data_IF_249047340603
#
_entry.id   IF_249047340603
#
_cell.length_a   1.000
_cell.length_b   1.000
_cell.length_c   1.000
_cell.angle_alpha   90.00
_cell.angle_beta   90.00
_cell.angle_gamma   90.00
#
_symmetry.space_group_name_H-M   'P 1'
#
loop_
_entity.id
_entity.type
_entity.pdbx_description
1 polymer ?
#
# COMPACT_ATOMS: atom_id res chain seq x y z
N UNK A 1 -68.92 34.41 -22.29
CA UNK A 1 -67.27 34.21 -22.16
C UNK A 1 -66.33 35.57 -22.41
N UNK A 2 -66.40 36.35 -20.89
CA UNK A 2 -65.35 37.31 -21.41
C UNK A 2 -63.85 37.12 -21.29
N UNK A 3 -63.47 38.07 -21.90
CA UNK A 3 -61.72 38.12 -22.25
C UNK A 3 -60.80 38.09 -21.47
N UNK A 4 -61.33 38.35 -19.76
CA UNK A 4 -60.74 38.35 -18.88
C UNK A 4 -60.61 36.46 -18.37
N UNK A 5 -61.29 35.88 -18.33
CA UNK A 5 -61.94 34.28 -18.26
C UNK A 5 -60.66 33.61 -19.03
N UNK A 6 -60.93 34.20 -20.65
CA UNK A 6 -59.92 33.28 -20.87
C UNK A 6 -58.28 33.71 -21.07
N UNK A 7 -58.08 34.81 -20.96
CA UNK A 7 -56.65 35.16 -20.27
C UNK A 7 -56.19 34.26 -19.21
N UNK A 8 -57.11 34.35 -17.73
CA UNK A 8 -56.91 33.79 -16.55
C UNK A 8 -56.33 32.20 -16.62
N UNK A 9 -57.69 31.30 -17.37
CA UNK A 9 -57.15 30.14 -18.10
C UNK A 9 -56.15 29.83 -18.79
N UNK A 10 -55.83 30.90 -19.85
CA UNK A 10 -54.69 30.53 -20.40
C UNK A 10 -53.42 30.67 -19.49
N UNK A 11 -53.07 31.74 -18.45
CA UNK A 11 -52.16 31.87 -17.36
C UNK A 11 -51.84 30.53 -16.67
N UNK A 12 -53.35 30.06 -16.05
CA UNK A 12 -53.02 29.05 -15.21
C UNK A 12 -52.57 27.59 -15.55
N UNK A 13 -52.93 27.31 -17.29
CA UNK A 13 -52.19 26.57 -17.85
C UNK A 13 -50.72 26.55 -18.07
N UNK A 14 -50.51 27.67 -18.49
CA UNK A 14 -48.74 27.92 -18.49
C UNK A 14 -48.15 27.70 -17.65
N UNK A 15 -48.42 28.39 -16.25
CA UNK A 15 -47.70 28.01 -15.21
C UNK A 15 -47.87 26.64 -14.48
N UNK A 16 -49.12 25.67 -14.96
CA UNK A 16 -48.89 23.96 -14.57
C UNK A 16 -48.12 23.25 -15.55
N UNK A 17 -47.95 24.03 -16.92
CA UNK A 17 -47.51 22.86 -17.66
C UNK A 17 -45.74 23.38 -16.96
N UNK A 18 -44.76 24.93 -16.69
CA UNK A 18 -44.30 25.11 -16.69
C UNK A 18 -43.92 24.54 -15.14
N UNK A 19 -44.43 24.29 -14.52
CA UNK A 19 -44.13 23.35 -12.87
C UNK A 19 -44.18 22.09 -13.20
N UNK A 20 -45.00 21.18 -13.82
CA UNK A 20 -44.37 19.62 -15.27
C UNK A 20 -42.97 19.59 -15.56
N UNK A 21 -42.66 20.64 -16.17
CA UNK A 21 -41.38 20.83 -17.15
C UNK A 21 -40.71 20.76 -15.71
N UNK A 22 -40.49 21.59 -14.87
CA UNK A 22 -39.72 21.84 -14.20
C UNK A 22 -39.52 20.55 -13.08
N UNK A 23 -40.64 19.95 -12.83
CA UNK A 23 -40.47 18.36 -12.03
C UNK A 23 -39.68 17.73 -12.83
N UNK A 24 -40.05 17.30 -13.86
CA UNK A 24 -39.15 16.11 -14.85
C UNK A 24 -37.81 16.66 -14.86
N UNK A 25 -37.46 17.69 -15.11
CA UNK A 25 -35.91 18.08 -14.65
C UNK A 25 -35.30 17.75 -13.56
N UNK A 26 -35.82 18.05 -12.54
CA UNK A 26 -35.54 17.69 -10.99
C UNK A 26 -35.53 16.40 -11.50
N UNK A 27 -36.33 15.60 -11.52
CA UNK A 27 -36.66 14.09 -11.56
C UNK A 27 -35.58 13.68 -11.88
N UNK A 28 -35.17 13.71 -13.28
CA UNK A 28 -34.10 13.26 -14.31
C UNK A 28 -32.61 13.91 -13.72
N UNK A 29 -32.78 15.02 -13.00
CA UNK A 29 -31.47 15.45 -12.12
C UNK A 29 -31.00 14.73 -11.32
N UNK A 30 -32.19 14.34 -10.40
CA UNK A 30 -32.05 13.74 -8.94
C UNK A 30 -31.55 12.64 -9.56
N UNK A 31 -32.10 11.71 -10.31
CA UNK A 31 -31.90 10.52 -10.98
C UNK A 31 -30.25 10.04 -11.41
N UNK A 32 -29.37 11.09 -12.09
CA UNK A 32 -28.38 11.12 -12.48
C UNK A 32 -27.59 11.49 -11.40
N UNK A 33 -27.72 11.95 -10.14
CA UNK A 33 -26.87 12.36 -9.05
C UNK A 33 -27.20 11.64 -8.17
N UNK A 34 -28.03 10.39 -7.88
CA UNK A 34 -28.42 9.57 -6.74
C UNK A 34 -27.47 8.57 -6.96
N UNK A 35 -27.06 7.65 -8.08
CA UNK A 35 -25.82 7.04 -8.15
C UNK A 35 -24.45 7.74 -7.04
N UNK A 36 -24.16 8.69 -7.02
CA UNK A 36 -23.25 9.31 -6.65
C UNK A 36 -23.56 10.08 -5.08
N UNK A 37 -24.66 9.94 -4.92
CA UNK A 37 -25.18 10.69 -3.46
C UNK A 37 -25.26 8.84 -2.48
N UNK A 38 -25.91 7.80 -2.66
CA UNK A 38 -25.93 7.07 -2.12
C UNK A 38 -24.53 6.94 -1.39
N UNK A 39 -24.42 6.72 -0.18
CA UNK A 39 -23.51 6.32 0.68
C UNK A 39 -22.53 4.95 0.30
N UNK A 40 -21.80 5.31 0.14
CA UNK A 40 -20.81 3.65 -0.76
C UNK A 40 -21.08 3.01 0.65
N UNK A 41 -21.79 1.78 0.33
CA UNK A 41 -21.73 0.65 1.43
C UNK A 41 -20.88 0.21 1.84
N UNK A 42 -19.62 0.75 2.91
CA UNK A 42 -18.55 0.74 3.25
C UNK A 42 -18.53 -0.45 3.92
N UNK A 43 -19.46 -1.53 4.47
CA UNK A 43 -19.63 -2.41 5.94
C UNK A 43 -19.14 -3.82 5.85
N UNK A 44 -18.94 -4.43 4.43
CA UNK A 44 -18.63 -5.91 4.58
C UNK A 44 -16.92 -5.53 3.57
N UNK A 45 -17.04 -4.70 2.61
CA UNK A 45 -15.83 -4.97 1.90
C UNK A 45 -14.56 -4.36 2.59
N UNK A 46 -14.81 -3.23 3.92
CA UNK A 46 -13.97 -3.12 4.70
C UNK A 46 -13.18 -4.04 5.94
N UNK A 47 -14.65 -4.19 6.13
CA UNK A 47 -14.45 -5.27 7.44
C UNK A 47 -13.60 -6.57 7.18
N UNK A 48 -12.97 -7.09 5.87
CA UNK A 48 -12.14 -8.03 5.51
C UNK A 48 -11.00 -7.34 4.72
N UNK A 49 -10.47 -6.18 4.74
CA UNK A 49 -9.29 -5.34 4.84
C UNK A 49 -8.71 -5.55 5.15
N UNK A 50 -9.03 -5.20 7.06
CA UNK A 50 -8.63 -5.27 8.25
C UNK A 50 -7.76 -6.60 8.58
N UNK A 51 -8.66 -7.82 8.05
CA UNK A 51 -8.12 -9.45 8.55
C UNK A 51 -6.83 -9.14 8.10
N UNK A 52 -6.77 -9.03 6.27
CA UNK A 52 -5.19 -9.01 5.62
C UNK A 52 -3.97 -8.57 6.04
N UNK A 53 -4.43 -7.11 6.79
CA UNK A 53 -3.64 -6.56 7.03
C UNK A 53 -2.89 -7.21 8.87
N UNK A 54 -4.19 -7.57 9.39
CA UNK A 54 -3.65 -8.44 10.80
C UNK A 54 -2.87 -9.47 10.20
N UNK A 55 -3.13 -10.42 9.38
CA UNK A 55 -2.31 -11.57 9.08
C UNK A 55 -0.95 -10.83 8.48
N UNK A 56 -1.04 -10.29 8.36
CA UNK A 56 0.46 -9.50 7.48
C UNK A 56 1.02 -9.24 8.41
N UNK A 57 0.47 -8.11 9.47
CA UNK A 57 1.49 -8.44 10.78
C UNK A 57 1.83 -9.10 11.83
N UNK A 58 0.92 -10.43 11.69
CA UNK A 58 1.52 -11.54 12.27
C UNK A 58 2.43 -12.04 11.81
N UNK A 59 2.49 -12.40 10.44
CA UNK A 59 3.39 -13.16 9.86
C UNK A 59 5.15 -12.41 10.27
N UNK A 60 4.89 -11.29 9.66
CA UNK A 60 5.85 -10.32 10.14
C UNK A 60 6.31 -10.28 11.76
N UNK A 61 5.37 -10.35 12.91
CA UNK A 61 5.94 -10.61 13.82
C UNK A 61 6.55 -11.64 13.98
N UNK A 62 6.23 -13.04 13.49
CA UNK A 62 6.42 -14.37 13.34
C UNK A 62 8.03 -14.76 12.79
N UNK A 63 8.32 -13.86 11.53
CA UNK A 63 9.34 -13.66 11.22
C UNK A 63 10.26 -13.37 11.98
N UNK A 64 9.93 -11.62 12.73
CA UNK A 64 11.01 -11.00 13.52
C UNK A 64 11.24 -11.98 14.59
N UNK A 65 10.47 -13.15 15.40
CA UNK A 65 10.58 -13.31 16.88
C UNK A 65 11.64 -14.70 16.25
N UNK A 66 11.19 -15.09 15.12
CA UNK A 66 12.17 -16.39 15.63
C UNK A 66 13.27 -16.46 14.42
N UNK A 67 13.52 -15.08 13.77
CA UNK A 67 14.76 -14.41 12.96
C UNK A 67 15.76 -13.79 14.10
N UNK A 68 14.92 -13.54 15.24
CA UNK A 68 16.12 -12.58 16.38
C UNK A 68 16.50 -11.40 15.86
N UNK A 69 15.55 -11.01 14.57
CA UNK A 69 16.11 -9.53 14.24
C UNK A 69 15.47 -8.45 14.74
N UNK A 70 15.74 -7.21 14.47
CA UNK A 70 15.52 -6.52 15.26
C UNK A 70 13.81 -5.51 14.45
N UNK A 71 13.67 -5.58 12.79
CA UNK A 71 12.75 -5.37 12.11
C UNK A 71 12.33 -6.18 11.09
N UNK A 72 11.10 -6.58 11.08
CA UNK A 72 10.38 -7.31 10.05
C UNK A 72 9.29 -6.21 8.79
N UNK A 73 9.87 -5.89 7.90
CA UNK A 73 9.21 -4.81 7.09
C UNK A 73 9.14 -5.57 5.70
N UNK A 74 6.80 -4.89 5.34
CA UNK A 74 7.12 -4.90 3.89
C UNK A 74 6.82 -3.56 3.54
N UNK A 75 7.39 -3.87 2.27
CA UNK A 75 7.68 -2.38 1.95
C UNK A 75 6.87 -2.77 -0.05
N UNK A 76 6.40 -1.61 -0.08
CA UNK A 76 5.24 -1.87 -1.16
C UNK A 76 5.91 -0.55 -2.37
N UNK A 77 5.58 -1.07 -4.01
CA UNK A 77 5.82 -0.09 -4.99
C UNK A 77 4.53 0.10 -5.18
N UNK A 78 4.30 1.83 -5.52
CA UNK A 78 3.05 1.65 -5.97
C UNK A 78 3.29 3.31 -6.94
N UNK A 79 2.40 3.32 -7.68
CA UNK A 79 2.60 5.31 -8.04
C UNK A 79 2.54 6.15 -7.53
N UNK A 80 3.58 7.33 -7.95
CA UNK A 80 2.98 8.60 -7.66
C UNK A 80 2.48 9.04 -8.53
N UNK A 81 3.26 10.32 -9.06
CA UNK A 81 2.42 11.31 -9.80
C UNK A 81 3.47 11.09 -11.31
N UNK A 82 2.92 11.42 -12.08
CA UNK A 82 3.32 11.60 -13.42
C UNK A 82 4.60 12.28 -13.98
N UNK A 83 5.28 12.58 -14.45
CA UNK A 83 5.98 13.50 -15.13
C UNK A 83 5.44 13.84 -16.69
N UNK A 84 5.91 15.12 -17.03
CA UNK A 84 5.79 15.88 -17.92
C UNK A 84 5.43 15.05 -19.00
N UNK A 85 6.68 13.42 -19.29
CA UNK A 85 6.46 13.14 -20.48
C UNK A 85 5.20 11.76 -19.93
N UNK A 86 4.20 11.77 -19.18
CA UNK A 86 3.62 10.49 -19.44
C UNK A 86 4.14 9.58 -18.62
N UNK A 87 5.46 9.05 -17.83
CA UNK A 87 6.00 8.47 -17.22
C UNK A 87 5.89 8.48 -15.72
N UNK A 88 5.36 7.52 -14.69
CA UNK A 88 5.23 7.36 -13.80
C UNK A 88 6.16 7.98 -13.28
N UNK A 89 6.05 8.23 -12.22
CA UNK A 89 7.10 8.72 -10.99
C UNK A 89 6.86 7.48 -9.83
N UNK A 90 7.75 6.55 -9.86
CA UNK A 90 7.36 5.42 -9.01
C UNK A 90 7.82 5.45 -7.51
N UNK A 91 7.38 4.97 -6.96
CA UNK A 91 7.45 5.41 -5.39
C UNK A 91 7.48 4.42 -4.35
N UNK A 92 8.14 4.12 -3.21
CA UNK A 92 7.81 2.99 -1.90
C UNK A 92 7.26 3.69 -0.99
N UNK A 93 6.43 2.42 -0.13
CA UNK A 93 6.08 2.94 1.00
C UNK A 93 6.07 1.64 1.87
N UNK A 94 6.70 1.53 3.54
CA UNK A 94 6.77 1.18 4.17
C UNK A 94 5.32 1.02 4.91
N UNK A 95 4.46 -0.43 4.21
CA UNK A 95 3.18 -0.75 4.72
C UNK A 95 3.12 -1.53 5.38
N UNK A 96 3.82 -2.19 6.37
CA UNK A 96 3.55 -2.92 7.22
C UNK A 96 5.19 -3.81 7.93
N UNK A 97 5.13 -3.16 9.54
CA UNK A 97 6.36 -2.98 10.39
C UNK A 97 5.88 -4.12 11.45
N UNK A 98 6.98 -5.01 12.00
CA UNK A 98 6.86 -5.53 13.23
C UNK A 98 8.48 -5.05 13.91
N UNK A 99 8.22 -4.80 15.07
CA UNK A 99 9.56 -3.66 15.54
C UNK A 99 9.85 -4.69 17.02
N UNK A 100 11.30 -4.92 17.68
CA UNK A 100 11.32 -5.55 18.50
C UNK A 100 11.42 -3.98 19.49
N UNK A 101 11.26 -4.77 20.72
CA UNK A 101 11.13 -4.01 22.20
C UNK A 101 12.75 -2.85 22.28
N UNK A 102 12.23 -1.79 22.40
CA UNK A 102 13.26 -0.28 22.83
C UNK A 102 14.13 -0.31 21.32
N UNK A 103 13.49 -0.70 19.96
CA UNK A 103 13.80 -0.10 18.72
C UNK A 103 12.54 0.68 18.23
N UNK A 104 13.50 1.66 17.42
CA UNK A 104 11.98 2.80 16.30
C UNK A 104 11.84 2.15 15.56
N UNK A 105 10.31 2.73 15.43
CA UNK A 105 9.72 2.11 14.24
C UNK A 105 10.06 3.16 13.21
N UNK A 106 9.90 2.48 11.87
CA UNK A 106 10.02 3.33 10.66
C UNK A 106 8.87 3.77 9.91
N UNK A 107 7.91 3.39 9.99
CA UNK A 107 6.56 3.37 9.06
C UNK A 107 6.43 4.95 8.73
N UNK A 108 6.45 6.05 9.43
CA UNK A 108 6.60 7.37 10.34
C UNK A 108 7.53 7.68 8.50
N UNK A 109 8.40 7.03 8.26
CA UNK A 109 9.94 7.94 7.65
C UNK A 109 9.66 7.18 6.07
N UNK A 110 9.36 6.11 6.10
CA UNK A 110 9.52 5.18 4.71
C UNK A 110 8.07 5.71 4.74
N UNK A 111 7.44 6.68 3.80
CA UNK A 111 6.15 6.44 3.26
C UNK A 111 6.26 7.85 2.04
N UNK A 112 5.76 7.11 0.69
CA UNK A 112 5.92 8.20 -0.47
C UNK A 112 7.65 8.26 -1.05
N UNK A 113 8.42 7.48 -0.46
CA UNK A 113 9.68 7.95 -1.19
C UNK A 113 10.30 7.25 -2.87
N UNK A 114 11.20 8.06 -3.32
CA UNK A 114 10.91 7.70 -4.66
C UNK A 114 11.72 6.76 -4.98
N UNK A 115 11.60 5.77 -5.94
CA UNK A 115 12.56 4.20 -5.82
C UNK A 115 13.90 4.70 -6.38
N UNK A 116 14.33 5.88 -7.16
CA UNK A 116 15.35 5.84 -7.57
C UNK A 116 16.70 6.17 -6.35
N UNK A 117 16.11 6.37 -4.96
CA UNK A 117 16.72 7.09 -3.92
C UNK A 117 17.46 5.80 -3.59
N UNK A 118 16.75 4.56 -4.07
CA UNK A 118 16.95 3.20 -3.28
C UNK A 118 17.71 1.96 -4.27
N UNK A 119 18.37 2.71 -5.58
CA UNK A 119 18.39 1.60 -7.00
C UNK A 119 19.99 0.58 -6.37
N UNK A 120 20.30 0.93 -5.71
CA UNK A 120 21.16 0.17 -5.07
C UNK A 120 20.42 -0.96 -4.42
N UNK A 121 19.55 -0.77 -3.71
CA UNK A 121 18.74 -2.02 -2.86
C UNK A 121 18.01 -2.54 -4.17
N UNK A 122 17.18 -2.08 -5.16
CA UNK A 122 16.94 -2.74 -6.43
C UNK A 122 17.19 -3.54 -7.08
N UNK A 123 18.43 -3.34 -7.54
CA UNK A 123 19.47 -4.28 -7.80
C UNK A 123 19.39 -5.66 -7.60
N UNK A 124 19.94 -6.16 -5.70
CA UNK A 124 19.73 -6.58 -4.87
C UNK A 124 18.48 -7.53 -4.93
N UNK A 125 17.57 -6.61 -4.92
CA UNK A 125 15.97 -7.57 -5.23
C UNK A 125 15.66 -8.20 -6.31
N UNK A 126 16.11 -7.97 -7.66
CA UNK A 126 16.19 -8.39 -8.74
C UNK A 126 16.46 -9.50 -8.70
N UNK A 127 17.89 -10.01 -7.79
CA UNK A 127 18.36 -11.69 -7.82
C UNK A 127 17.59 -12.47 -6.92
N UNK A 128 16.45 -12.24 -6.72
CA UNK A 128 15.79 -12.76 -5.66
C UNK A 128 16.59 -14.01 -4.61
N UNK A 129 17.15 -13.29 -4.06
CA UNK A 129 18.36 -14.21 -2.94
C UNK A 129 18.55 -14.11 -1.74
N UNK A 130 17.93 -14.36 -0.48
CA UNK A 130 18.07 -13.95 0.46
C UNK A 130 19.17 -14.40 1.16
N UNK A 131 20.41 -12.81 1.02
CA UNK A 131 21.20 -13.35 1.19
C UNK A 131 21.77 -11.98 2.94
N UNK A 132 22.72 -12.26 3.63
CA UNK A 132 22.69 -11.15 4.70
C UNK A 132 23.49 -10.02 3.48
N UNK A 133 23.31 -8.89 3.71
CA UNK A 133 23.77 -7.63 3.62
C UNK A 133 24.70 -6.77 4.57
N UNK A 134 25.85 -6.57 5.05
CA UNK A 134 25.95 -5.48 5.61
C UNK A 134 26.03 -4.22 5.47
N UNK A 135 25.48 -3.53 6.07
CA UNK A 135 25.32 -1.99 6.18
C UNK A 135 26.75 -1.37 5.40
N UNK A 136 27.78 -1.41 6.28
CA UNK A 136 29.33 -1.05 6.03
C UNK A 136 29.93 -1.29 4.57
N UNK A 137 29.41 -2.60 3.56
CA UNK A 137 29.69 -3.34 2.74
C UNK A 137 28.46 -2.24 1.26
N UNK A 138 27.47 -1.54 1.60
CA UNK A 138 26.76 -0.92 1.15
C UNK A 138 27.61 0.13 0.46
N UNK A 139 27.00 0.36 -1.01
CA UNK A 139 27.30 1.93 -1.48
C UNK A 139 27.04 3.05 -1.42
N UNK A 140 27.99 4.12 -1.25
CA UNK A 140 26.91 5.57 -0.54
C UNK A 140 25.90 5.98 -1.24
N UNK A 141 24.76 6.89 -0.54
CA UNK A 141 24.09 7.10 -0.70
C UNK A 141 22.35 7.41 0.00
N UNK A 142 21.73 7.89 -0.62
CA UNK A 142 20.36 7.82 0.10
C UNK A 142 20.14 6.47 1.27
N UNK A 143 19.77 5.76 0.81
CA UNK A 143 19.01 4.41 1.42
C UNK A 143 20.08 3.70 2.24
N UNK A 144 21.64 3.94 2.13
CA UNK A 144 22.50 3.83 3.17
C UNK A 144 22.24 4.91 4.19
N UNK A 145 22.79 5.84 4.20
CA UNK A 145 22.36 7.25 5.26
C UNK A 145 21.12 6.89 5.64
N UNK A 146 20.47 6.30 5.30
CA UNK A 146 18.88 6.04 5.87
C UNK A 146 18.95 4.83 6.43
N UNK A 147 19.55 3.88 6.91
CA UNK A 147 19.84 2.98 7.11
C UNK A 147 20.75 3.27 8.85
N UNK A 148 21.38 4.06 8.14
CA UNK A 148 22.62 4.50 9.45
C UNK A 148 21.61 5.19 10.44
N UNK A 149 20.92 5.79 9.96
CA UNK A 149 20.51 7.17 11.20
C UNK A 149 19.01 6.02 11.60
N UNK A 150 18.77 4.57 11.04
CA UNK A 150 18.40 3.38 12.21
C UNK A 150 18.86 2.82 13.25
N UNK A 151 20.33 2.74 12.74
CA UNK A 151 20.85 1.70 13.48
C UNK A 151 21.01 0.55 12.69
N UNK A 152 20.75 0.74 11.69
CA UNK A 152 20.98 -0.57 10.77
C UNK A 152 22.61 -1.46 10.98
N UNK A 153 22.62 -2.41 11.18
CA UNK A 153 23.87 -3.35 10.84
C UNK A 153 23.88 -4.05 9.85
N UNK A 154 22.69 -5.12 9.63
CA UNK A 154 22.99 -5.92 8.15
C UNK A 154 21.37 -6.03 8.35
N UNK A 155 21.00 -6.30 7.05
CA UNK A 155 19.96 -7.37 6.55
C UNK A 155 19.51 -7.85 5.83
N UNK A 156 18.87 -8.35 5.16
CA UNK A 156 18.39 -9.48 4.31
C UNK A 156 16.41 -8.79 3.82
N UNK A 157 17.00 -9.23 2.72
CA UNK A 157 16.14 -8.59 1.56
C UNK A 157 15.16 -10.11 0.57
N UNK A 158 14.28 -9.57 0.04
CA UNK A 158 13.42 -10.48 -0.82
C UNK A 158 11.70 -10.12 -1.73
N UNK A 159 12.30 -10.34 -2.94
CA UNK A 159 11.24 -9.65 -3.40
C UNK A 159 10.10 -10.17 -3.08
N UNK A 160 8.63 -9.48 -3.16
CA UNK A 160 7.26 -9.54 -3.31
C UNK A 160 6.91 -9.31 -4.34
N UNK A 161 5.83 -10.75 -5.20
CA UNK A 161 5.81 -10.50 -6.45
C UNK A 161 4.26 -10.30 -6.81
N UNK A 162 3.70 -9.81 -7.59
CA UNK A 162 2.05 -9.78 -7.81
C UNK A 162 2.36 -9.78 -9.46
N UNK A 163 1.82 -11.23 -9.81
CA UNK A 163 1.69 -11.44 -11.82
C UNK A 163 3.14 -11.70 -12.14
N UNK A 164 3.82 -12.51 -11.52
CA UNK A 164 5.46 -11.85 -12.24
C UNK A 164 5.96 -10.83 -11.82
N UNK A 165 5.39 -9.37 -11.75
CA UNK A 165 6.15 -8.25 -11.46
C UNK A 165 6.58 -8.02 -10.07
N UNK A 166 7.47 -7.89 -9.82
CA UNK A 166 7.91 -7.12 -8.47
C UNK A 166 7.11 -5.90 -8.20
N UNK A 167 6.43 -5.83 -7.18
CA UNK A 167 5.64 -4.89 -6.43
C UNK A 167 5.87 -4.66 -4.99
N UNK A 168 6.94 -5.36 -4.51
CA UNK A 168 7.27 -4.79 -3.47
C UNK A 168 8.91 -5.48 -2.78
N UNK A 169 9.04 -5.80 -1.26
CA UNK A 169 10.17 -6.25 -0.92
C UNK A 169 9.85 -6.49 0.65
N UNK A 170 10.18 -7.99 1.08
CA UNK A 170 10.31 -8.11 2.56
C UNK A 170 11.70 -7.68 2.92
N UNK A 171 11.58 -7.22 3.84
CA UNK A 171 12.96 -7.01 4.39
C UNK A 171 13.35 -7.47 6.16
N UNK A 172 14.28 -8.20 6.34
CA UNK A 172 15.02 -8.02 7.85
C UNK A 172 15.55 -7.11 8.40
N UNK A 173 15.80 -6.57 9.27
CA UNK A 173 17.44 -5.97 9.86
C UNK A 173 17.60 -6.18 11.11
N UNK A 174 18.73 -6.15 11.42
CA UNK A 174 19.70 -6.27 12.81
C UNK A 174 20.34 -5.22 12.91
N UNK A 175 20.03 -4.59 14.41
CA UNK A 175 20.52 -3.11 14.75
C UNK A 175 21.91 -3.63 16.00
N UNK A 176 22.31 -5.13 15.94
CA UNK A 176 23.49 -5.50 16.60
C UNK A 176 24.33 -6.33 16.12
N UNK A 177 25.39 -6.33 16.18
CA UNK A 177 26.23 -7.06 15.43
C UNK A 177 26.64 -8.55 16.32
N UNK A 178 26.22 -8.41 17.11
CA UNK A 178 25.91 -9.89 18.18
C UNK A 178 25.09 -10.35 17.49
N UNK A 179 23.97 -10.02 17.11
CA UNK A 179 22.15 -10.46 16.24
C UNK A 179 22.99 -11.06 15.23
N UNK A 180 23.33 -9.85 14.25
CA UNK A 180 23.94 -10.37 13.01
C UNK A 180 24.96 -11.39 13.26
N UNK A 181 25.79 -11.81 13.51
CA UNK A 181 26.73 -13.01 14.21
C UNK A 181 26.04 -14.03 14.11
N UNK A 182 24.81 -14.24 15.03
CA UNK A 182 23.62 -15.34 15.41
C UNK A 182 23.44 -15.65 13.84
N UNK A 183 22.52 -15.01 12.89
CA UNK A 183 21.77 -14.93 12.11
C UNK A 183 22.57 -15.19 10.95
N UNK A 184 24.39 -15.06 11.12
CA UNK A 184 24.86 -15.45 9.63
C UNK A 184 25.22 -17.05 10.31
N UNK A 185 24.71 -17.54 11.50
CA UNK A 185 25.50 -18.79 11.88
C UNK A 185 23.68 -20.06 11.24
N UNK A 186 23.08 -18.89 11.72
CA UNK A 186 21.35 -19.77 11.40
C UNK A 186 20.68 -19.30 9.93
N UNK A 187 21.85 -19.06 8.87
CA UNK A 187 21.60 -18.51 7.62
C UNK A 187 20.25 -19.35 6.75
N UNK A 188 20.31 -20.41 6.99
CA UNK A 188 19.61 -21.42 5.89
C UNK A 188 18.43 -21.20 6.79
N UNK A 189 18.21 -21.77 7.47
CA UNK A 189 16.65 -21.12 8.68
C UNK A 189 15.98 -20.11 8.28
N UNK A 190 16.80 -18.88 8.39
CA UNK A 190 16.49 -17.55 8.13
C UNK A 190 15.58 -17.50 6.73
N UNK A 191 16.63 -17.83 5.79
CA UNK A 191 16.36 -18.07 4.50
C UNK A 191 15.15 -18.47 4.13
N UNK A 192 14.66 -19.89 4.68
CA UNK A 192 13.69 -20.39 4.55
C UNK A 192 12.33 -20.05 4.97
N UNK A 193 12.48 -19.42 6.60
CA UNK A 193 11.26 -18.95 6.75
C UNK A 193 11.34 -17.37 6.36
N UNK A 194 12.27 -16.49 5.75
CA UNK A 194 12.14 -15.49 4.82
C UNK A 194 10.95 -15.82 3.83
N UNK A 195 11.13 -16.20 2.76
CA UNK A 195 10.91 -17.12 1.73
C UNK A 195 9.46 -17.74 2.31
N UNK A 196 9.27 -18.50 3.35
CA UNK A 196 7.60 -19.10 3.32
C UNK A 196 6.91 -17.74 3.78
N UNK A 197 7.13 -16.85 4.66
CA UNK A 197 6.64 -15.63 5.38
C UNK A 197 6.18 -14.57 3.80
N UNK A 198 7.28 -14.79 3.10
CA UNK A 198 7.10 -13.91 1.55
C UNK A 198 5.69 -14.74 1.13
N UNK A 199 6.08 -15.93 1.23
CA UNK A 199 4.98 -16.60 0.00
C UNK A 199 3.71 -16.63 0.46
N UNK A 200 3.31 -16.21 2.05
CA UNK A 200 2.41 -16.23 2.40
C UNK A 200 1.69 -15.19 2.19
N UNK A 201 2.11 -14.12 2.12
CA UNK A 201 1.96 -12.27 2.14
C UNK A 201 1.46 -12.45 0.59
N UNK A 202 2.41 -13.33 0.25
CA UNK A 202 1.66 -12.58 -1.95
C UNK A 202 0.70 -13.67 -2.08
N UNK A 203 0.06 -14.61 -1.62
CA UNK A 203 -1.10 -14.93 -1.57
C UNK A 203 -2.23 -14.16 -1.21
N UNK A 204 -2.66 -13.57 0.41
CA UNK A 204 -2.83 -12.71 0.65
C UNK A 204 -3.27 -11.74 0.19
N UNK A 205 -1.96 -10.81 -0.49
CA UNK A 205 -1.78 -9.37 -1.32
C UNK A 205 -3.04 -10.19 -3.17
N UNK A 206 -3.05 -10.95 -3.31
CA UNK A 206 -3.23 -11.73 -4.18
C UNK A 206 -5.14 -11.69 -4.18
N UNK A 207 -5.37 -12.44 -3.01
CA UNK A 207 -6.52 -12.20 -2.41
C UNK A 207 -7.40 -10.72 -2.72
N UNK A 208 -6.48 -9.77 -1.57
CA UNK A 208 -7.29 -8.51 -1.79
C UNK A 208 -7.41 -7.89 -3.05
N UNK A 209 -6.82 -8.02 -3.95
CA UNK A 209 -6.29 -7.44 -5.16
C UNK A 209 -7.46 -8.33 -6.15
N UNK A 210 -7.79 -9.34 -6.11
CA UNK A 210 -9.47 -10.08 -6.98
C UNK A 210 -10.64 -9.42 -6.21
N UNK A 211 -10.59 -8.98 -5.02
CA UNK A 211 -12.12 -8.22 -4.21
C UNK A 211 -11.85 -7.14 -4.52
N UNK A 212 -11.12 -6.63 -4.97
CA UNK A 212 -11.31 -4.80 -5.37
C UNK A 212 -11.00 -4.61 -7.00
N UNK A 213 -11.12 -5.99 -7.96
CA UNK A 213 -11.83 -5.68 -9.16
C UNK A 213 -13.12 -6.14 -9.95
#
# INVERSE_FOLDING_TARGET
MDQVDMLQELNFNYWVELGVGLSVMLSAIIWKLWPKLKPKEDSEENSMDWRIHSDIHEYLTELRVLSDCARAQLIRFHNGEYFMDGVSMRKLSLTHESVSRGVAAEGGKKTNLLISLFSPLIEKILKDEPTINFLSSEREGFHKSFMEISNVHSFMILPVKYKNMVSGYLMVQWCSSTKTKKAINNIVDISKLMVHTRDRIQVLLEEQTRKSQ
#
